data_IF_168399015925
#
_entry.id   IF_168399015925
#
_cell.length_a   1.000
_cell.length_b   1.000
_cell.length_c   1.000
_cell.angle_alpha   90.00
_cell.angle_beta   90.00
_cell.angle_gamma   90.00
#
_symmetry.space_group_name_H-M   'P 1'
#
loop_
_entity.id
_entity.type
_entity.pdbx_description
1 polymer ?
#
# COMPACT_ATOMS: atom_id res chain seq x y z
N UNK A 1 -40.03 -60.57 9.42
CA UNK A 1 -40.09 -60.63 7.80
C UNK A 1 -41.04 -58.53 8.07
N UNK A 2 -40.10 -57.74 7.72
CA UNK A 2 -39.97 -56.79 6.37
C UNK A 2 -39.18 -55.54 6.46
N UNK A 3 -38.46 -55.67 6.95
CA UNK A 3 -37.70 -54.49 7.46
C UNK A 3 -36.13 -54.45 6.61
N UNK A 4 -35.96 -55.06 5.43
CA UNK A 4 -35.08 -55.07 4.50
C UNK A 4 -34.65 -54.97 2.68
N UNK A 5 -36.14 -54.60 2.62
CA UNK A 5 -36.19 -54.98 0.86
C UNK A 5 -36.41 -53.04 0.43
N UNK A 6 -36.17 -51.75 1.10
CA UNK A 6 -36.29 -50.93 0.63
C UNK A 6 -35.40 -50.45 0.74
N UNK A 7 -33.85 -50.70 1.44
CA UNK A 7 -32.15 -50.21 1.40
C UNK A 7 -31.93 -51.35 0.13
N UNK A 8 -32.81 -51.67 -0.54
CA UNK A 8 -32.13 -52.82 -2.10
C UNK A 8 -32.41 -51.83 -3.61
N UNK A 9 -32.96 -50.74 -3.20
CA UNK A 9 -33.47 -49.31 -4.63
C UNK A 9 -32.63 -48.59 -4.47
N UNK A 10 -31.56 -48.13 -3.75
CA UNK A 10 -30.53 -47.27 -4.01
C UNK A 10 -29.18 -47.91 -4.00
N UNK A 11 -28.61 -49.14 -4.22
CA UNK A 11 -27.77 -49.77 -4.32
C UNK A 11 -26.97 -50.14 -5.65
N UNK A 12 -28.21 -49.70 -6.71
CA UNK A 12 -28.33 -50.17 -8.20
C UNK A 12 -28.09 -48.52 -8.98
N UNK A 13 -27.41 -48.07 -8.46
CA UNK A 13 -26.65 -47.20 -9.35
C UNK A 13 -25.30 -47.15 -9.22
N UNK A 14 -24.20 -48.16 -8.41
CA UNK A 14 -22.90 -48.55 -7.93
C UNK A 14 -22.65 -49.39 -8.85
N UNK A 15 -22.86 -50.40 -9.66
CA UNK A 15 -22.46 -51.22 -10.68
C UNK A 15 -22.43 -51.06 -12.16
N UNK A 16 -22.29 -49.91 -12.41
CA UNK A 16 -21.52 -50.03 -14.33
C UNK A 16 -19.90 -49.99 -14.42
N UNK A 17 -19.20 -50.72 -14.85
CA UNK A 17 -18.11 -50.68 -15.19
C UNK A 17 -16.97 -50.80 -14.25
N UNK A 18 -16.43 -51.66 -13.82
CA UNK A 18 -14.98 -51.61 -13.09
C UNK A 18 -14.11 -52.48 -14.58
N UNK A 19 -13.09 -51.73 -14.63
CA UNK A 19 -11.95 -52.56 -15.67
C UNK A 19 -11.84 -52.11 -16.93
N UNK A 20 -10.90 -51.33 -17.70
CA UNK A 20 -9.84 -51.78 -18.38
C UNK A 20 -9.83 -50.13 -18.23
N UNK A 21 -8.17 -49.44 -18.40
CA UNK A 21 -7.33 -49.41 -16.80
C UNK A 21 -6.09 -48.82 -18.76
N UNK A 22 -5.45 -47.58 -18.45
CA UNK A 22 -4.86 -46.76 -18.53
C UNK A 22 -4.24 -45.96 -18.05
N UNK A 23 -3.94 -45.85 -16.70
CA UNK A 23 -3.71 -44.64 -15.94
C UNK A 23 -2.64 -43.89 -16.49
N UNK A 24 -2.97 -42.59 -16.82
CA UNK A 24 -1.89 -41.27 -16.90
C UNK A 24 -2.34 -40.51 -15.23
N UNK A 25 -1.09 -41.49 -14.54
CA UNK A 25 -0.64 -40.73 -12.91
C UNK A 25 -0.94 -39.47 -12.83
N UNK A 26 -2.08 -38.27 -13.23
CA UNK A 26 -1.49 -37.34 -12.94
C UNK A 26 -0.74 -36.83 -11.14
N UNK A 27 0.18 -37.11 -11.20
CA UNK A 27 1.26 -36.74 -10.30
C UNK A 27 0.48 -35.70 -9.57
N UNK A 28 0.13 -35.33 -8.35
CA UNK A 28 -0.77 -33.80 -7.56
C UNK A 28 1.21 -34.05 -7.33
N UNK A 29 1.90 -32.35 -7.71
CA UNK A 29 2.86 -32.08 -6.88
C UNK A 29 3.07 -31.96 -5.54
N UNK A 30 4.03 -32.43 -4.37
CA UNK A 30 3.83 -32.05 -3.31
C UNK A 30 3.55 -30.23 -3.15
N UNK A 31 3.03 -29.54 -2.31
CA UNK A 31 2.59 -28.04 -1.99
C UNK A 31 4.11 -27.64 -2.62
N UNK A 32 5.06 -28.22 -1.90
CA UNK A 32 6.56 -27.94 -1.95
C UNK A 32 7.06 -27.92 -2.54
N UNK A 33 6.75 -28.43 -4.09
CA UNK A 33 7.32 -27.93 -5.63
C UNK A 33 6.53 -26.48 -6.17
N UNK A 34 5.58 -26.39 -5.55
CA UNK A 34 4.29 -25.10 -6.26
C UNK A 34 5.28 -23.55 -5.49
N UNK A 35 5.63 -24.24 -4.38
CA UNK A 35 6.34 -23.20 -3.40
C UNK A 35 7.90 -22.82 -4.40
N UNK A 36 8.58 -23.82 -4.66
CA UNK A 36 9.55 -23.78 -5.17
C UNK A 36 9.64 -23.19 -6.57
N UNK A 37 8.91 -23.24 -7.46
CA UNK A 37 8.49 -22.67 -8.66
C UNK A 37 8.20 -21.36 -8.63
N UNK A 38 7.49 -20.86 -7.39
CA UNK A 38 6.92 -19.44 -7.16
C UNK A 38 8.14 -18.86 -6.59
N UNK A 39 9.08 -19.19 -6.43
CA UNK A 39 10.40 -18.81 -5.53
C UNK A 39 11.06 -18.50 -6.52
N UNK A 40 10.98 -19.44 -7.91
CA UNK A 40 11.89 -19.37 -9.03
C UNK A 40 11.95 -18.04 -9.90
N UNK A 41 10.62 -17.57 -9.85
CA UNK A 41 10.38 -16.47 -11.06
C UNK A 41 11.11 -15.19 -10.62
N UNK A 42 12.31 -14.79 -11.45
CA UNK A 42 12.67 -13.28 -11.25
C UNK A 42 11.56 -12.20 -10.86
N UNK A 43 10.47 -12.32 -11.47
CA UNK A 43 9.73 -10.96 -11.48
C UNK A 43 8.77 -11.35 -9.86
N UNK A 44 8.87 -12.30 -9.11
CA UNK A 44 7.97 -12.49 -7.93
C UNK A 44 9.39 -12.29 -6.93
N UNK A 45 10.41 -11.73 -7.13
CA UNK A 45 11.29 -10.51 -6.09
C UNK A 45 9.98 -9.19 -5.66
N UNK A 46 9.09 -9.40 -5.63
CA UNK A 46 8.03 -8.69 -4.52
C UNK A 46 9.27 -8.37 -3.42
N UNK A 47 9.19 -6.88 -2.98
CA UNK A 47 9.53 -6.21 -2.12
C UNK A 47 8.98 -7.04 -0.71
N UNK A 48 9.86 -7.77 -0.46
CA UNK A 48 9.78 -9.00 0.37
C UNK A 48 8.37 -9.00 1.17
N UNK A 49 8.02 -10.23 0.76
CA UNK A 49 6.50 -10.85 2.04
C UNK A 49 6.52 -10.44 3.23
N UNK A 50 8.08 -9.95 3.90
CA UNK A 50 7.57 -9.91 5.40
C UNK A 50 7.45 -8.77 5.87
N UNK A 51 7.51 -7.54 4.92
CA UNK A 51 6.86 -6.31 5.35
C UNK A 51 5.41 -6.07 5.17
N UNK A 52 4.81 -6.96 4.60
CA UNK A 52 3.14 -7.05 4.28
C UNK A 52 3.04 -7.68 5.41
N UNK A 53 3.91 -9.48 5.28
CA UNK A 53 3.35 -9.88 6.42
C UNK A 53 3.15 -9.47 7.93
N UNK A 54 4.16 -8.65 8.04
CA UNK A 54 4.10 -7.57 9.44
C UNK A 54 3.05 -6.76 9.86
N UNK A 55 2.93 -6.36 8.59
CA UNK A 55 1.45 -5.75 8.70
C UNK A 55 0.34 -6.32 9.14
N UNK A 56 0.40 -7.83 8.23
CA UNK A 56 -1.04 -8.31 8.14
C UNK A 56 -0.74 -8.95 9.68
N UNK A 57 0.24 -9.57 10.58
CA UNK A 57 0.14 -10.03 11.52
C UNK A 57 0.42 -9.50 13.07
N UNK A 58 0.21 -7.88 12.72
CA UNK A 58 0.38 -6.84 14.21
C UNK A 58 -0.24 -5.47 13.42
N UNK A 59 -0.98 -5.46 12.60
CA UNK A 59 -2.18 -4.41 12.01
C UNK A 59 -2.72 -3.82 12.74
N UNK A 60 -3.72 -2.95 12.63
CA UNK A 60 -4.56 -2.62 13.33
C UNK A 60 -6.13 -4.04 13.60
N UNK A 61 -6.78 -4.33 14.23
CA UNK A 61 -7.12 -5.20 14.50
C UNK A 61 -8.34 -5.27 13.62
N UNK A 62 -8.79 -6.44 12.53
CA UNK A 62 -9.73 -6.22 11.54
C UNK A 62 -11.20 -5.63 12.01
N UNK A 63 -11.38 -5.84 13.03
CA UNK A 63 -12.34 -5.29 13.89
C UNK A 63 -12.86 -3.85 13.31
N UNK A 64 -12.13 -2.88 13.36
CA UNK A 64 -12.01 -1.45 13.60
C UNK A 64 -12.40 -1.10 11.96
N UNK A 65 -12.08 -2.06 10.45
CA UNK A 65 -12.43 -1.06 9.44
C UNK A 65 -13.73 -1.91 9.07
N UNK A 66 -14.50 -3.27 9.71
CA UNK A 66 -15.16 -3.90 9.15
C UNK A 66 -14.68 -4.85 7.89
N UNK A 67 -13.47 -4.81 8.06
CA UNK A 67 -12.57 -5.19 6.71
C UNK A 67 -12.63 -6.96 6.13
N UNK A 68 -13.18 -7.35 5.20
CA UNK A 68 -13.06 -8.68 4.47
C UNK A 68 -12.07 -8.69 3.82
N UNK A 69 -11.90 -9.92 3.51
CA UNK A 69 -10.36 -10.51 2.89
C UNK A 69 -10.09 -9.47 1.48
N UNK A 70 -10.89 -8.88 0.66
CA UNK A 70 -10.52 -7.90 -0.40
C UNK A 70 -10.24 -6.49 0.31
N UNK A 71 -10.64 -6.16 1.76
CA UNK A 71 -9.89 -4.78 2.07
C UNK A 71 -8.62 -5.05 2.64
N UNK A 72 -8.25 -6.14 2.72
CA UNK A 72 -6.96 -6.77 3.15
C UNK A 72 -5.99 -7.05 2.33
N UNK A 73 -5.83 -7.63 1.20
CA UNK A 73 -5.62 -7.15 -0.26
C UNK A 73 -5.26 -6.06 -0.67
N UNK A 74 -6.25 -5.09 -0.64
CA UNK A 74 -5.94 -4.02 -0.92
C UNK A 74 -4.70 -2.81 -0.09
N UNK A 75 -4.79 -3.14 1.11
CA UNK A 75 -3.84 -3.10 1.53
C UNK A 75 -2.79 -3.03 1.50
N UNK A 76 -2.40 -4.15 1.55
CA UNK A 76 -1.05 -5.24 1.23
C UNK A 76 -0.65 -4.31 -0.26
N UNK A 77 -1.40 -4.60 -1.53
CA UNK A 77 -0.85 -3.41 -2.53
C UNK A 77 -0.11 -2.36 -2.42
N UNK A 78 -1.20 -1.61 -1.36
CA UNK A 78 -0.74 -0.09 -1.29
C UNK A 78 0.48 0.09 -0.28
N UNK A 79 1.00 -0.94 0.56
CA UNK A 79 2.49 -0.73 1.35
C UNK A 79 2.93 -1.03 0.37
N UNK A 80 2.81 -2.35 -0.21
CA UNK A 80 3.86 -2.84 -1.20
C UNK A 80 4.22 -1.90 -2.40
N UNK A 81 3.27 -1.10 -2.66
CA UNK A 81 3.43 -0.07 -3.86
C UNK A 81 4.24 1.09 -3.33
N UNK A 82 3.77 1.41 -2.55
CA UNK A 82 4.24 2.47 -1.17
C UNK A 82 6.05 2.73 -0.86
N UNK A 83 5.99 1.08 -0.11
CA UNK A 83 7.42 0.96 0.24
C UNK A 83 8.52 0.58 -0.89
N UNK A 84 8.05 0.17 -2.42
CA UNK A 84 8.55 0.03 -3.70
C UNK A 84 8.99 1.61 -4.36
N UNK A 85 8.40 2.44 -3.99
CA UNK A 85 8.07 4.16 -4.41
C UNK A 85 9.50 4.70 -3.35
N UNK A 86 9.41 4.78 -1.92
CA UNK A 86 10.11 4.85 -0.96
C UNK A 86 11.74 4.33 -0.99
N UNK A 87 11.82 2.96 -1.84
CA UNK A 87 12.96 2.53 -1.95
C UNK A 87 13.52 3.08 -3.25
N UNK A 88 13.24 2.75 -4.37
CA UNK A 88 13.48 3.73 -5.60
C UNK A 88 13.71 5.46 -5.28
N UNK A 89 12.87 6.10 -4.52
CA UNK A 89 13.31 7.60 -3.70
C UNK A 89 14.84 7.39 -3.03
N UNK A 90 14.60 6.82 -2.39
CA UNK A 90 16.17 6.79 -0.91
C UNK A 90 17.15 6.15 -2.19
N UNK A 91 17.55 5.40 -2.87
CA UNK A 91 18.41 4.97 -3.84
C UNK A 91 18.55 6.06 -4.93
N UNK A 92 17.56 7.32 -5.07
CA UNK A 92 17.86 8.30 -6.01
C UNK A 92 18.70 9.25 -4.94
N UNK A 93 18.22 9.51 -3.55
CA UNK A 93 18.53 10.31 -3.09
C UNK A 93 20.29 10.29 -2.42
N UNK A 94 20.12 9.06 -1.99
CA UNK A 94 21.69 8.18 -1.96
C UNK A 94 22.65 8.27 -2.70
N UNK A 95 22.20 8.25 -4.26
CA UNK A 95 23.24 7.71 -5.37
C UNK A 95 24.36 8.03 -5.68
N UNK A 96 25.04 9.23 -4.73
CA UNK A 96 26.57 9.32 -4.64
C UNK A 96 27.05 9.22 -3.13
N UNK A 97 26.28 9.22 -2.72
CA UNK A 97 26.92 9.01 -0.48
C UNK A 97 27.77 7.72 -0.81
N UNK A 98 28.24 7.39 0.21
CA UNK A 98 28.72 6.12 0.56
C UNK A 98 28.11 5.18 1.14
N UNK A 99 26.42 5.07 1.36
CA UNK A 99 25.37 4.68 1.81
C UNK A 99 24.72 5.11 0.90
N UNK A 100 24.45 4.05 0.03
CA UNK A 100 23.42 4.56 -0.98
C UNK A 100 22.60 3.91 -1.37
N UNK A 101 21.63 3.74 -0.08
CA UNK A 101 20.27 3.19 0.28
C UNK A 101 20.67 1.49 -0.02
N UNK A 102 20.85 0.63 0.25
CA UNK A 102 21.16 -0.99 0.18
C UNK A 102 19.66 -1.58 0.01
N UNK A 103 19.70 -2.26 -0.26
CA UNK A 103 18.28 -2.84 -0.33
C UNK A 103 17.58 -3.39 0.88
N UNK A 104 18.43 -3.78 2.06
CA UNK A 104 18.71 -4.20 3.37
C UNK A 104 18.19 -3.34 4.31
N UNK A 105 18.60 -1.97 3.57
CA UNK A 105 17.69 -1.36 4.50
C UNK A 105 16.63 -0.67 4.43
N UNK A 106 15.77 -1.53 3.16
CA UNK A 106 14.22 -1.16 3.21
C UNK A 106 13.61 -2.34 3.82
N UNK A 107 14.38 -3.34 3.97
CA UNK A 107 13.60 -4.78 3.83
C UNK A 107 13.78 -5.31 5.94
N UNK A 108 15.12 -5.43 6.45
CA UNK A 108 15.23 -5.25 7.01
C UNK A 108 15.21 -4.95 8.59
N UNK A 109 14.17 -5.03 9.34
CA UNK A 109 14.08 -4.47 10.64
C UNK A 109 15.45 -4.61 11.67
N UNK A 110 16.00 -5.17 11.47
CA UNK A 110 17.68 -4.84 12.00
C UNK A 110 18.21 -3.58 11.34
N UNK A 111 18.27 -2.72 10.32
CA UNK A 111 18.84 -1.78 10.04
C UNK A 111 17.81 -0.47 10.80
N UNK A 112 16.57 -1.05 11.52
CA UNK A 112 16.01 0.16 11.82
C UNK A 112 16.54 -0.10 13.49
N UNK A 113 16.88 -0.66 14.00
CA UNK A 113 17.47 -0.67 15.16
C UNK A 113 18.76 -0.08 15.61
N UNK A 114 18.88 0.34 14.37
CA UNK A 114 19.83 1.57 15.09
C UNK A 114 19.34 2.97 14.36
N UNK A 115 19.73 3.97 15.14
CA UNK A 115 19.81 5.36 15.51
C UNK A 115 20.24 6.50 14.24
N UNK A 116 20.23 5.63 13.33
CA UNK A 116 21.27 6.69 12.32
C UNK A 116 20.19 7.80 11.68
N UNK A 117 21.08 8.88 11.46
CA UNK A 117 20.34 9.85 10.34
C UNK A 117 19.69 9.25 9.27
N UNK A 118 20.32 8.10 8.79
CA UNK A 118 19.85 7.14 7.28
C UNK A 118 18.66 6.31 7.27
N UNK A 119 18.73 5.74 8.42
CA UNK A 119 17.45 5.14 9.19
C UNK A 119 16.50 6.08 10.01
N UNK A 120 16.80 6.89 9.93
CA UNK A 120 15.70 7.92 9.99
C UNK A 120 15.44 8.50 8.66
N UNK A 121 15.77 8.79 7.86
CA UNK A 121 15.29 8.97 6.75
C UNK A 121 14.53 7.86 5.81
N UNK A 122 14.97 6.65 5.90
CA UNK A 122 14.19 5.42 5.25
C UNK A 122 12.94 4.93 6.28
N UNK A 123 12.81 5.57 7.15
CA UNK A 123 11.64 5.12 8.18
C UNK A 123 10.87 6.33 7.49
N UNK A 124 10.89 7.57 7.62
CA UNK A 124 10.27 8.97 7.10
C UNK A 124 9.89 8.69 5.57
N UNK A 125 10.67 8.39 4.70
CA UNK A 125 10.43 8.49 3.53
C UNK A 125 9.14 7.11 2.71
N UNK A 126 9.36 5.66 3.55
CA UNK A 126 8.16 4.73 3.87
C UNK A 126 7.61 5.05 4.53
N UNK A 127 7.20 5.89 5.62
CA UNK A 127 5.87 6.33 5.83
C UNK A 127 4.71 7.57 4.82
N UNK A 128 5.94 8.11 4.02
CA UNK A 128 5.56 9.10 3.43
C UNK A 128 5.12 8.54 1.71
N UNK A 129 5.71 7.38 1.37
CA UNK A 129 5.83 6.54 0.12
C UNK A 129 3.87 5.97 0.46
N UNK A 130 3.81 5.10 1.31
CA UNK A 130 2.42 4.39 2.13
C UNK A 130 1.37 5.56 1.93
N UNK A 131 1.38 7.21 2.45
CA UNK A 131 0.60 7.70 2.67
C UNK A 131 0.10 8.75 1.33
N UNK A 132 1.46 8.95 0.48
CA UNK A 132 1.51 9.45 -0.85
C UNK A 132 0.59 8.52 -2.01
N UNK A 133 0.70 7.12 -1.91
CA UNK A 133 -0.12 6.13 -2.49
C UNK A 133 -1.71 6.04 -2.28
N UNK A 134 -1.55 6.00 -0.67
CA UNK A 134 -2.89 6.18 -0.26
C UNK A 134 -4.04 6.78 -0.56
N UNK A 135 -3.52 8.16 -0.59
CA UNK A 135 -4.13 9.29 -0.73
C UNK A 135 -4.20 9.42 -2.43
N UNK A 136 -3.47 9.32 -3.28
CA UNK A 136 -3.72 8.95 -4.83
C UNK A 136 -5.00 8.16 -5.31
N UNK A 137 -4.55 6.83 -4.57
CA UNK A 137 -5.59 6.27 -4.72
C UNK A 137 -6.99 6.13 -4.42
N UNK A 138 -7.18 6.91 -2.91
CA UNK A 138 -8.43 7.74 -2.95
C UNK A 138 -9.04 8.57 -3.57
N UNK A 139 -8.00 9.45 -3.99
CA UNK A 139 -8.68 10.18 -5.02
C UNK A 139 -8.91 10.20 -6.76
N UNK A 140 -8.52 8.52 -6.91
CA UNK A 140 -9.14 8.01 -8.17
C UNK A 140 -9.84 7.32 -8.15
N UNK A 141 -10.28 7.13 -6.53
CA UNK A 141 -12.19 6.34 -6.60
C UNK A 141 -11.61 4.68 -6.32
N UNK A 142 -10.39 4.26 -5.97
CA UNK A 142 -10.34 2.72 -5.76
C UNK A 142 -10.52 2.61 -4.42
N UNK A 143 -10.86 3.20 -3.19
CA UNK A 143 -12.00 3.21 -2.42
C UNK A 143 -13.21 3.33 -2.15
N UNK A 144 -13.95 2.87 -1.72
CA UNK A 144 -15.55 3.29 -1.37
C UNK A 144 -15.95 4.21 -0.21
N UNK A 145 -15.00 4.16 1.16
CA UNK A 145 -14.99 4.77 2.08
C UNK A 145 -14.28 6.48 1.98
N UNK A 146 -13.46 6.48 0.80
CA UNK A 146 -12.78 8.28 0.38
C UNK A 146 -13.59 8.41 -0.58
N UNK A 147 -12.77 9.55 -1.42
CA UNK A 147 -13.01 10.35 -2.48
C UNK A 147 -12.05 12.01 -2.42
N UNK A 148 -12.00 12.91 -2.74
CA UNK A 148 -11.79 13.92 -3.38
C UNK A 148 -11.74 14.96 -1.99
N UNK A 149 -10.94 15.72 -1.30
CA UNK A 149 -11.18 16.81 -0.57
C UNK A 149 -11.89 17.88 -0.71
N UNK A 150 -13.63 18.00 -0.76
CA UNK A 150 -14.48 18.93 -1.14
C UNK A 150 -14.48 19.98 -0.62
N UNK A 151 -13.61 19.93 0.38
CA UNK A 151 -14.23 21.04 1.88
C UNK A 151 -13.78 23.14 1.46
N UNK A 152 -12.88 23.23 0.53
CA UNK A 152 -12.73 24.28 -0.24
C UNK A 152 -13.64 24.27 -1.41
N UNK A 153 -14.12 23.36 -2.06
CA UNK A 153 -15.08 23.22 -3.51
C UNK A 153 -16.08 24.54 -3.18
N UNK A 154 -16.05 25.24 -4.53
CA UNK A 154 -16.71 27.07 -4.86
C UNK A 154 -16.33 27.80 -3.87
N UNK A 155 -15.41 27.61 -3.02
CA UNK A 155 -14.81 28.80 -2.56
C UNK A 155 -13.62 30.01 -3.47
N UNK A 156 -13.82 31.02 -3.24
CA UNK A 156 -12.98 31.85 -3.81
C UNK A 156 -11.27 31.35 -3.41
N UNK A 157 -10.42 31.59 -3.93
CA UNK A 157 -9.59 31.31 -4.17
C UNK A 157 -8.43 32.55 -4.25
N UNK A 158 -8.57 33.50 -4.96
CA UNK A 158 -7.94 34.22 -4.88
C UNK A 158 -8.82 35.44 -6.20
N UNK A 159 -7.83 36.23 -6.76
CA UNK A 159 -8.48 37.16 -7.86
C UNK A 159 -8.77 36.05 -8.91
N UNK A 160 -9.81 36.22 -9.13
CA UNK A 160 -10.42 35.11 -11.04
C UNK A 160 -10.28 33.55 -10.82
N UNK A 161 -10.18 33.44 -9.52
CA UNK A 161 -10.58 31.95 -9.62
C UNK A 161 -11.00 31.49 -8.12
N UNK A 162 -11.29 30.11 -8.38
CA UNK A 162 -12.02 29.07 -7.64
C UNK A 162 -11.46 27.77 -7.34
N UNK A 163 -11.56 27.31 -6.28
CA UNK A 163 -11.24 25.90 -5.67
C UNK A 163 -13.00 25.14 -6.50
N UNK A 164 -12.54 23.99 -7.37
CA UNK A 164 -13.00 22.94 -7.81
C UNK A 164 -11.88 21.91 -8.54
N UNK A 165 -12.38 20.34 -8.76
CA UNK A 165 -11.08 20.08 -9.38
C UNK A 165 -11.78 18.54 -8.14
N UNK A 166 -11.00 17.47 -7.69
CA UNK A 166 -10.50 16.60 -7.34
C UNK A 166 -9.43 17.24 -6.83
N UNK A 167 -9.19 18.35 -5.45
CA UNK A 167 -8.40 17.48 -4.37
C UNK A 167 -7.68 16.50 -3.67
N UNK A 168 -7.04 16.51 -3.42
CA UNK A 168 -5.90 15.22 -2.85
C UNK A 168 -6.44 15.03 -1.52
N UNK A 169 -6.84 13.57 -0.93
CA UNK A 169 -7.57 13.57 0.62
C UNK A 169 -6.27 13.73 1.07
N UNK A 170 -5.66 14.52 1.68
CA UNK A 170 -4.28 13.70 2.53
C UNK A 170 -4.36 13.71 4.03
N UNK A 171 -5.69 14.20 4.33
CA UNK A 171 -5.72 13.55 5.76
C UNK A 171 -6.98 12.43 5.43
N UNK A 172 -7.25 11.67 4.78
CA UNK A 172 -7.39 10.27 4.67
C UNK A 172 -6.08 9.66 4.75
N UNK A 173 -4.99 10.07 3.64
CA UNK A 173 -4.00 9.05 3.55
C UNK A 173 -3.25 8.99 4.58
N UNK A 174 -2.94 10.24 5.27
CA UNK A 174 -2.26 10.51 6.54
C UNK A 174 -2.69 9.66 7.93
N UNK A 175 -3.87 9.60 8.33
CA UNK A 175 -4.57 8.74 9.50
C UNK A 175 -4.00 7.02 8.41
N UNK A 176 -4.41 6.70 7.41
CA UNK A 176 -4.54 5.15 7.18
C UNK A 176 -3.23 5.10 6.92
N UNK A 177 -1.96 5.90 7.23
CA UNK A 177 -0.79 5.45 6.91
C UNK A 177 -0.17 5.52 8.45
N UNK A 178 -0.84 6.52 9.23
CA UNK A 178 -0.50 6.18 11.04
C UNK A 178 -0.76 4.86 11.18
N UNK A 179 -2.50 4.22 11.14
CA UNK A 179 -2.25 2.99 11.50
C UNK A 179 -1.95 2.15 10.85
N UNK A 180 -1.39 2.39 10.00
CA UNK A 180 -0.53 0.62 9.12
C UNK A 180 0.81 0.72 9.88
N UNK A 181 1.47 2.00 9.89
CA UNK A 181 2.61 2.19 9.81
C UNK A 181 3.33 2.48 11.19
N UNK A 182 2.50 2.90 11.94
CA UNK A 182 2.99 2.99 13.45
C UNK A 182 2.49 1.96 14.78
N UNK A 183 1.55 1.09 13.57
CA UNK A 183 1.50 -0.39 14.44
C UNK A 183 2.32 -1.35 14.67
N UNK A 184 3.63 -1.17 13.74
CA UNK A 184 4.47 -1.81 13.66
C UNK A 184 5.88 -1.64 15.06
N UNK A 185 5.71 -0.78 15.00
CA UNK A 185 6.05 0.54 16.85
C UNK A 185 5.83 -0.33 17.91
N UNK A 186 6.18 -1.06 18.69
CA UNK A 186 5.48 -2.02 19.57
C UNK A 186 6.19 -1.34 20.86
N UNK A 187 7.24 -1.10 20.40
CA UNK A 187 8.14 -0.34 21.96
C UNK A 187 7.62 0.80 22.53
N UNK A 188 8.22 1.17 23.95
CA UNK A 188 8.14 2.03 24.64
C UNK A 188 9.27 2.70 25.09
N UNK A 189 10.60 2.39 23.99
CA UNK A 189 11.97 2.93 24.38
C UNK A 189 11.74 4.32 23.59
N UNK A 190 13.40 4.92 23.68
CA UNK A 190 13.70 6.21 23.07
C UNK A 190 13.88 5.70 21.44
N UNK A 191 13.80 4.12 21.44
CA UNK A 191 14.34 4.54 19.79
C UNK A 191 12.81 4.09 19.27
N UNK A 192 11.45 3.30 19.74
CA UNK A 192 10.16 3.40 19.38
C UNK A 192 9.50 4.83 19.43
N UNK A 193 9.90 5.80 20.09
CA UNK A 193 10.01 7.21 20.10
C UNK A 193 10.33 7.84 18.97
N UNK A 194 11.46 7.37 18.62
CA UNK A 194 12.37 7.93 17.36
C UNK A 194 11.77 7.72 16.80
N UNK A 195 11.29 6.61 16.01
CA UNK A 195 10.66 5.56 15.00
C UNK A 195 8.87 6.41 14.72
N UNK A 196 8.70 6.56 15.44
CA UNK A 196 7.12 6.94 15.41
C UNK A 196 6.99 8.68 15.09
N UNK A 197 7.89 9.45 15.63
CA UNK A 197 8.72 10.46 15.29
C UNK A 197 8.97 10.91 13.60
N UNK A 198 9.72 9.64 13.33
CA UNK A 198 10.06 9.94 11.78
C UNK A 198 9.47 9.83 10.82
N UNK A 199 8.22 8.74 11.29
CA UNK A 199 7.35 8.40 10.27
C UNK A 199 6.51 9.46 10.16
N UNK A 200 6.17 10.38 11.46
CA UNK A 200 5.15 11.57 10.97
C UNK A 200 6.14 12.84 10.58
N UNK A 201 7.42 12.62 10.63
CA UNK A 201 8.00 13.36 9.61
C UNK A 201 7.47 13.36 8.32
N UNK A 202 7.57 12.27 8.12
CA UNK A 202 7.47 11.65 6.58
C UNK A 202 6.14 11.83 6.34
N UNK A 203 5.32 11.62 6.99
CA UNK A 203 3.90 12.17 6.91
C UNK A 203 3.42 13.81 6.66
N UNK A 204 4.15 14.36 7.61
CA UNK A 204 3.99 15.76 7.23
C UNK A 204 4.91 16.31 5.91
N UNK A 205 5.68 15.78 5.45
CA UNK A 205 6.52 16.16 4.14
C UNK A 205 5.66 15.93 3.06
N UNK A 206 4.76 15.02 3.03
CA UNK A 206 3.86 14.78 2.19
C UNK A 206 2.63 16.18 2.10
N UNK A 207 2.22 16.19 3.30
CA UNK A 207 0.90 17.36 3.33
C UNK A 207 1.83 18.76 2.70
N UNK A 208 3.13 18.97 3.86
CA UNK A 208 3.90 20.78 2.72
C UNK A 208 4.56 20.81 1.69
N UNK A 209 4.53 19.94 1.22
CA UNK A 209 4.64 19.53 -0.54
C UNK A 209 3.41 19.77 -1.47
N UNK A 210 2.55 19.49 -0.38
CA UNK A 210 1.35 19.65 -1.83
C UNK A 210 1.58 20.84 -2.49
N UNK A 211 1.00 21.01 -3.98
CA UNK A 211 0.70 21.95 -4.83
C UNK A 211 -0.79 22.40 -5.08
N UNK A 212 -0.84 23.60 -5.60
CA UNK A 212 -2.14 23.73 -6.24
C UNK A 212 -1.66 23.89 -7.66
N UNK A 213 -2.70 22.97 -8.50
CA UNK A 213 -2.88 22.57 -9.77
C UNK A 213 -4.22 23.23 -10.11
N UNK A 214 -3.56 24.17 -11.29
CA UNK A 214 -4.83 24.93 -11.84
C UNK A 214 -5.26 24.83 -13.59
N UNK A 215 -6.25 24.94 -13.94
CA UNK A 215 -7.06 24.97 -15.27
C UNK A 215 -7.70 26.35 -15.94
N UNK A 216 -6.93 26.38 -17.10
CA UNK A 216 -7.49 28.05 -17.12
C UNK A 216 -8.48 27.73 -18.19
N UNK A 217 -9.41 28.75 -18.33
CA UNK A 217 -10.72 28.74 -18.99
C UNK A 217 -11.46 29.93 -19.95
N UNK A 218 -10.07 30.85 -19.99
CA UNK A 218 -10.44 32.11 -20.98
C UNK A 218 -10.19 31.69 -22.82
N UNK A 219 -10.60 32.34 -22.96
CA UNK A 219 -10.56 32.67 -24.75
C UNK A 219 -8.94 32.38 -25.53
N UNK A 220 -8.95 31.25 -26.21
CA UNK A 220 -7.76 30.72 -26.74
C UNK A 220 -6.89 30.21 -25.83
N UNK A 221 -7.10 29.77 -24.42
CA UNK A 221 -6.74 29.10 -23.31
C UNK A 221 -5.88 30.31 -22.39
N UNK A 222 -6.17 31.61 -22.57
CA UNK A 222 -6.09 32.28 -21.27
C UNK A 222 -6.23 31.72 -20.45
N UNK A 223 -5.74 32.29 -19.12
CA UNK A 223 -6.22 32.19 -17.60
C UNK A 223 -6.82 33.56 -16.90
N UNK A 224 -7.81 34.17 -17.49
CA UNK A 224 -8.67 35.48 -17.16
C UNK A 224 -9.62 34.60 -15.84
N UNK A 225 -10.03 33.45 -16.43
CA UNK A 225 -10.77 32.55 -15.39
C UNK A 225 -9.96 31.66 -15.02
N UNK A 226 -10.06 30.95 -13.81
CA UNK A 226 -9.24 29.49 -14.14
C UNK A 226 -9.97 28.76 -12.37
N UNK A 227 -9.50 27.43 -12.33
CA UNK A 227 -10.44 26.65 -11.23
C UNK A 227 -8.78 25.97 -10.88
N UNK A 228 -8.47 25.95 -9.28
CA UNK A 228 -7.29 25.13 -8.80
C UNK A 228 -8.14 24.27 -8.30
N UNK A 229 -7.22 23.27 -7.74
CA UNK A 229 -7.21 22.15 -6.55
C UNK A 229 -6.08 22.22 -6.41
N UNK A 230 -5.91 21.16 -4.79
CA UNK A 230 -5.07 21.04 -4.08
C UNK A 230 -4.13 19.55 -4.79
N UNK A 231 -3.08 19.51 -5.18
CA UNK A 231 -2.44 17.85 -5.80
C UNK A 231 -1.83 17.46 -5.01
N UNK A 232 -1.87 16.22 -4.91
CA UNK A 232 -0.10 15.71 -4.14
C UNK A 232 1.13 16.27 -5.02
N UNK A 233 2.36 16.60 -4.10
CA UNK A 233 3.66 16.71 -5.21
C UNK A 233 3.89 15.46 -5.82
N UNK A 234 4.80 15.55 -7.08
CA UNK A 234 5.56 14.64 -7.33
C UNK A 234 6.83 13.62 -6.56
N UNK A 235 6.93 12.41 -5.88
CA UNK A 235 7.52 11.64 -4.94
C UNK A 235 8.74 12.38 -4.71
N UNK A 236 9.47 12.58 -5.99
CA UNK A 236 10.60 13.48 -6.02
C UNK A 236 10.85 14.96 -5.00
N UNK A 237 9.58 15.52 -5.04
CA UNK A 237 10.01 16.52 -4.42
C UNK A 237 9.58 16.47 -3.05
N UNK A 238 8.83 14.85 -2.76
CA UNK A 238 9.14 14.90 -1.08
C UNK A 238 10.30 13.89 -0.42
N UNK A 239 11.01 13.85 -1.40
CA UNK A 239 12.38 12.88 -1.15
C UNK A 239 13.22 14.28 -1.03
N UNK A 240 13.18 15.03 -1.59
CA UNK A 240 13.94 16.33 -1.76
C UNK A 240 13.89 17.07 -0.30
N UNK A 241 12.83 17.29 0.27
CA UNK A 241 11.98 18.24 1.20
C UNK A 241 12.31 16.91 2.53
N UNK A 242 12.71 15.93 2.34
CA UNK A 242 12.71 15.14 3.60
C UNK A 242 14.58 14.72 3.50
N UNK A 243 15.16 14.87 2.86
CA UNK A 243 16.77 15.08 2.65
C UNK A 243 16.99 16.28 3.00
#
# INVERSE_FOLDING_TARGET
HGDRRQRRRQRQMQEATVVVGWGIALIRPPLGWILFLIMSIPDLRAFSTWSVNKILMTGPKINEFGANATTYLMFSDIVATGEKKAAEECRYQFQLDRWNCPEDSMVSQKSWLSATQEASFVQGIIAAGIMHTLTRRCSLGHFTDCGCDDSKKGIRGGHNWLWSGCSDNVRFGGRVSKQLVDSLEKGKDALASMKLHNNEVGRVSVRKTMKTTCKCHGVSGSCTTKTCWRQLADFRRIGNYLL
#
